data_IF_022047989075
#
_entry.id   IF_022047989075
#
_cell.length_a   1.000
_cell.length_b   1.000
_cell.length_c   1.000
_cell.angle_alpha   90.00
_cell.angle_beta   90.00
_cell.angle_gamma   90.00
#
_symmetry.space_group_name_H-M   'P 1'
#
loop_
_entity.id
_entity.type
_entity.pdbx_description
1 polymer ?
#
# COMPACT_ATOMS: atom_id res chain seq x y z
N UNK A 1 23.26 -8.51 -9.73
CA UNK A 1 22.03 -8.20 -10.79
C UNK A 1 20.99 -7.58 -10.05
N UNK A 2 19.85 -6.99 -10.90
CA UNK A 2 19.01 -6.10 -10.63
C UNK A 2 17.91 -7.15 -10.15
N UNK A 3 16.59 -6.84 -9.90
CA UNK A 3 15.20 -7.10 -9.51
C UNK A 3 14.07 -7.29 -10.95
N UNK A 4 13.77 -8.38 -10.95
CA UNK A 4 12.68 -7.79 -12.07
C UNK A 4 11.35 -6.50 -11.95
N UNK A 5 10.51 -6.94 -12.98
CA UNK A 5 9.50 -5.62 -12.83
C UNK A 5 8.67 -6.58 -11.96
N UNK A 6 8.53 -7.88 -12.35
CA UNK A 6 7.63 -8.48 -11.69
C UNK A 6 7.79 -9.23 -9.99
N UNK A 7 8.94 -9.00 -9.79
CA UNK A 7 9.43 -8.88 -8.13
C UNK A 7 9.17 -7.60 -7.94
N UNK A 8 9.05 -6.58 -8.07
CA UNK A 8 9.11 -4.99 -7.79
C UNK A 8 7.80 -4.94 -7.43
N UNK A 9 6.30 -5.26 -8.40
CA UNK A 9 5.11 -5.79 -8.85
C UNK A 9 5.05 -5.87 -7.42
N UNK A 10 5.45 -7.75 -7.26
CA UNK A 10 5.08 -8.26 -6.23
C UNK A 10 5.22 -8.11 -4.72
N UNK A 11 5.86 -7.21 -5.10
CA UNK A 11 6.47 -6.87 -3.42
C UNK A 11 5.48 -5.36 -2.80
N UNK A 12 4.97 -4.54 -4.23
CA UNK A 12 3.83 -3.26 -3.81
C UNK A 12 2.31 -4.14 -3.51
N UNK A 13 2.36 -5.55 -4.44
CA UNK A 13 1.01 -5.92 -4.20
C UNK A 13 1.03 -6.65 -2.76
N UNK A 14 2.10 -6.74 -1.92
CA UNK A 14 2.14 -7.95 -0.46
C UNK A 14 1.68 -6.80 0.11
N UNK A 15 2.36 -4.96 0.28
CA UNK A 15 1.83 -3.92 0.71
C UNK A 15 0.58 -4.08 0.69
N UNK A 16 -0.19 -4.00 -0.50
CA UNK A 16 -1.72 -3.79 -0.52
C UNK A 16 -2.62 -4.75 0.08
N UNK A 17 -2.09 -6.40 -0.40
CA UNK A 17 -2.59 -7.43 0.24
C UNK A 17 -2.22 -7.25 2.08
N UNK A 18 -1.57 -6.86 2.24
CA UNK A 18 -1.61 -6.59 3.86
C UNK A 18 -2.45 -5.41 4.49
N UNK A 19 -2.83 -4.82 3.72
CA UNK A 19 -4.11 -3.65 4.34
C UNK A 19 -5.46 -4.41 4.17
N UNK A 20 -5.63 -5.58 3.82
CA UNK A 20 -6.69 -6.42 3.97
C UNK A 20 -6.76 -7.61 5.18
N UNK A 21 -5.18 -8.27 4.83
CA UNK A 21 -4.83 -9.37 5.71
C UNK A 21 -4.57 -9.27 7.05
N UNK A 22 -3.86 -7.87 7.19
CA UNK A 22 -3.13 -7.48 8.50
C UNK A 22 -2.13 -8.35 8.72
N UNK A 23 -1.73 -8.38 7.81
CA UNK A 23 -0.23 -9.16 7.41
C UNK A 23 1.13 -8.52 7.36
N UNK A 24 1.33 -7.50 8.03
CA UNK A 24 2.73 -6.76 7.78
C UNK A 24 3.87 -7.37 7.70
N UNK A 25 4.26 -8.63 8.34
CA UNK A 25 4.99 -9.95 8.59
C UNK A 25 5.97 -9.99 6.97
N UNK A 26 4.62 -10.41 5.44
CA UNK A 26 4.69 -10.66 4.24
C UNK A 26 5.28 -9.29 4.10
N UNK A 27 5.64 -8.46 4.17
CA UNK A 27 5.80 -7.00 3.31
C UNK A 27 7.44 -6.65 3.43
N UNK A 28 7.48 -6.45 2.42
CA UNK A 28 9.39 -6.51 2.11
C UNK A 28 9.58 -5.08 2.91
N UNK A 29 9.77 -4.45 3.92
CA UNK A 29 9.75 -3.35 3.79
C UNK A 29 11.55 -2.61 4.54
N UNK A 30 11.92 -2.13 3.59
CA UNK A 30 13.58 -1.24 4.45
C UNK A 30 13.35 -0.97 5.78
N UNK A 31 14.62 -1.40 6.66
CA UNK A 31 15.00 -0.79 7.72
C UNK A 31 13.77 0.16 7.85
N UNK A 32 14.57 1.40 6.79
CA UNK A 32 14.49 2.94 7.09
C UNK A 32 13.26 3.61 6.01
N UNK A 33 12.40 2.12 5.49
CA UNK A 33 11.27 2.99 4.79
C UNK A 33 10.33 3.57 5.54
N UNK A 34 9.72 4.90 4.96
CA UNK A 34 8.99 5.72 4.98
C UNK A 34 7.95 5.36 4.69
N UNK A 35 6.61 6.29 5.22
CA UNK A 35 5.22 6.24 4.64
C UNK A 35 4.81 7.97 4.52
N UNK A 36 4.67 8.66 3.47
CA UNK A 36 3.74 9.75 3.63
C UNK A 36 2.23 9.66 3.07
N UNK A 37 1.22 10.07 3.53
CA UNK A 37 -0.17 9.87 3.26
C UNK A 37 -0.75 11.46 3.14
N UNK A 38 -0.99 11.95 2.40
CA UNK A 38 -1.89 13.06 1.74
C UNK A 38 -0.87 14.15 2.12
N UNK A 39 0.52 13.83 2.20
CA UNK A 39 1.70 14.87 2.58
C UNK A 39 2.08 15.12 4.15
N UNK A 40 1.68 14.02 4.87
CA UNK A 40 1.57 13.98 5.88
C UNK A 40 2.60 12.50 6.29
N UNK A 41 3.92 12.40 7.45
CA UNK A 41 4.81 11.03 7.69
C UNK A 41 3.85 10.54 8.19
N UNK A 42 3.44 9.68 7.85
CA UNK A 42 2.52 8.36 8.65
C UNK A 42 3.36 7.17 9.38
N UNK A 43 4.47 7.29 8.86
CA UNK A 43 5.59 6.24 8.84
C UNK A 43 6.60 6.27 9.10
N UNK A 44 7.70 5.75 9.92
CA UNK A 44 8.86 6.25 10.66
C UNK A 44 10.26 5.20 10.18
N UNK A 45 9.55 3.54 10.32
CA UNK A 45 10.39 3.02 10.06
C UNK A 45 9.68 1.54 9.86
N UNK A 46 10.55 0.70 8.90
CA UNK A 46 9.87 -0.84 8.11
C UNK A 46 9.66 -1.59 9.24
N UNK A 47 9.99 -1.20 10.43
CA UNK A 47 9.10 -1.75 11.63
C UNK A 47 7.79 -1.28 12.57
N UNK A 48 8.12 0.06 12.38
CA UNK A 48 6.71 0.65 12.54
C UNK A 48 5.78 0.32 11.47
N UNK A 49 5.89 0.60 10.06
CA UNK A 49 4.89 0.03 9.17
C UNK A 49 4.42 -1.23 9.14
N UNK A 50 5.32 -2.40 9.27
CA UNK A 50 4.96 -3.86 9.72
C UNK A 50 4.13 -4.10 10.81
N UNK A 51 3.82 -3.16 11.85
CA UNK A 51 2.82 -3.13 13.28
C UNK A 51 1.61 -2.16 13.00
N UNK A 52 1.97 -1.21 11.83
CA UNK A 52 0.58 -0.37 11.33
C UNK A 52 -0.01 -1.91 11.03
N UNK A 53 0.96 -2.07 9.48
CA UNK A 53 -0.40 -2.73 8.82
C UNK A 53 -1.07 -4.36 9.99
N UNK A 54 -0.20 -5.00 11.04
CA UNK A 54 -0.31 -6.00 11.91
C UNK A 54 -1.61 -5.24 12.94
N UNK A 55 -1.66 -4.22 13.41
CA UNK A 55 -2.52 -3.95 14.66
C UNK A 55 -3.12 -2.30 14.26
N UNK A 56 -2.48 -1.55 13.42
CA UNK A 56 -3.25 -0.06 13.54
C UNK A 56 -4.93 -0.48 12.83
N UNK A 57 -5.54 0.34 14.09
CA UNK A 57 -7.08 0.83 14.00
C UNK A 57 -7.15 0.92 12.87
N UNK A 58 -7.01 1.83 12.04
CA UNK A 58 -7.19 2.40 10.52
C UNK A 58 -7.20 1.95 9.77
N UNK A 59 -6.65 0.17 9.89
CA UNK A 59 -7.00 -0.55 8.77
C UNK A 59 -7.86 -1.93 9.05
N UNK A 60 -8.61 -2.07 9.99
CA UNK A 60 -9.21 -3.02 10.81
C UNK A 60 -10.79 -2.76 9.67
N UNK A 61 -10.93 -1.68 9.70
CA UNK A 61 -11.98 -0.99 9.09
C UNK A 61 -12.00 -1.31 7.13
N UNK A 62 -10.89 -1.86 6.71
CA UNK A 62 -10.62 -2.23 5.16
C UNK A 62 -11.21 -3.20 4.82
N UNK A 63 -12.24 -3.86 4.01
CA UNK A 63 -13.09 -4.77 3.60
C UNK A 63 -12.07 -5.63 2.76
N UNK A 64 -11.90 -4.72 1.64
CA UNK A 64 -11.14 -5.38 0.64
C UNK A 64 -10.82 -4.48 -0.34
N UNK A 65 -9.47 -4.83 -1.30
CA UNK A 65 -9.33 -3.58 -2.47
C UNK A 65 -9.39 -4.68 -3.45
N UNK A 66 -9.32 -3.12 -5.07
CA UNK A 66 -9.53 -3.83 -6.46
C UNK A 66 -8.34 -4.48 -6.92
N UNK A 67 -8.28 -4.73 -8.30
CA UNK A 67 -7.22 -5.36 -8.38
C UNK A 67 -6.06 -3.91 -9.08
N UNK A 68 -4.80 -3.67 -8.48
CA UNK A 68 -4.32 -2.75 -8.77
C UNK A 68 -4.06 -2.38 -10.45
N UNK A 69 -3.55 -1.29 -10.82
CA UNK A 69 -3.29 -1.25 -12.22
C UNK A 69 -1.65 -0.57 -11.81
N UNK A 70 -0.75 -1.05 -12.21
CA UNK A 70 0.01 -0.95 -12.28
C UNK A 70 1.21 0.01 -13.38
N UNK A 71 1.84 0.95 -12.97
CA UNK A 71 3.12 1.44 -14.17
C UNK A 71 4.49 1.79 -13.02
N UNK A 72 5.47 1.61 -13.87
CA UNK A 72 6.78 1.24 -13.39
C UNK A 72 7.34 2.90 -14.51
N UNK A 73 8.23 3.55 -13.33
CA UNK A 73 9.07 4.27 -13.92
C UNK A 73 10.08 4.30 -12.95
N UNK A 74 11.86 4.10 -13.49
CA UNK A 74 12.87 4.76 -12.84
C UNK A 74 12.65 3.03 -11.31
N UNK A 75 12.85 3.46 -10.09
CA UNK A 75 12.73 2.98 -9.49
C UNK A 75 11.21 3.06 -8.61
N UNK A 76 10.71 3.48 -9.05
CA UNK A 76 9.21 3.76 -8.53
C UNK A 76 8.15 2.81 -9.60
N UNK A 77 7.48 2.22 -8.64
CA UNK A 77 6.04 1.36 -9.11
C UNK A 77 5.19 2.04 -8.36
N UNK A 78 4.35 2.11 -9.58
CA UNK A 78 3.01 3.34 -8.95
C UNK A 78 1.65 2.53 -8.99
N UNK A 79 0.62 2.48 -8.05
CA UNK A 79 -0.59 1.35 -7.95
C UNK A 79 -1.66 2.36 -8.05
N UNK A 80 -2.42 2.20 -8.89
CA UNK A 80 -3.83 2.82 -8.30
C UNK A 80 -4.81 1.63 -8.57
N UNK A 81 -5.89 1.92 -7.19
CA UNK A 81 -6.67 0.96 -6.76
C UNK A 81 -7.89 1.35 -5.97
N UNK A 82 -8.64 0.57 -5.78
CA UNK A 82 -9.84 1.33 -4.88
C UNK A 82 -9.67 0.86 -3.16
N UNK A 83 -9.65 1.06 -2.33
CA UNK A 83 -10.27 0.06 -1.27
C UNK A 83 -11.42 0.23 -0.66
N UNK A 84 -11.78 -0.87 -0.27
CA UNK A 84 -13.54 -1.10 0.24
C UNK A 84 -13.37 -0.84 1.20
N UNK A 85 -14.09 -0.15 2.34
CA UNK A 85 -14.18 -0.54 3.93
C UNK A 85 -15.76 -1.42 4.18
N UNK A 86 -15.24 -1.55 5.46
CA UNK A 86 -16.89 -2.30 5.96
C UNK A 86 -17.93 -0.74 6.58
N UNK A 87 -17.66 -0.30 6.34
CA UNK A 87 -18.71 0.97 7.16
C UNK A 87 -19.58 1.58 5.54
N UNK A 88 -20.66 1.23 6.12
CA UNK A 88 -21.79 1.76 5.21
C UNK A 88 -23.23 2.17 5.56
N UNK A 89 -23.81 2.77 4.89
CA UNK A 89 -25.08 3.65 5.14
C UNK A 89 -25.80 4.12 4.25
N UNK A 90 -27.45 3.53 4.65
CA UNK A 90 -28.17 3.77 3.13
C UNK A 90 -28.01 3.19 2.33
N UNK A 91 -27.66 1.86 2.29
CA UNK A 91 -26.96 1.56 0.77
C UNK A 91 -25.61 1.29 0.51
N UNK A 92 -25.29 2.46 0.82
CA UNK A 92 -23.71 2.74 0.31
C UNK A 92 -22.53 2.80 1.34
N UNK A 93 -21.07 2.33 0.76
CA UNK A 93 -19.93 1.86 1.74
C UNK A 93 -19.42 3.19 1.68
N UNK A 94 -18.57 3.75 2.68
CA UNK A 94 -17.03 4.59 2.26
C UNK A 94 -16.31 3.85 1.39
N UNK A 95 -15.85 4.37 0.72
CA UNK A 95 -14.47 3.88 -0.17
C UNK A 95 -13.39 4.72 -0.33
N UNK A 96 -12.27 4.32 -1.40
CA UNK A 96 -11.57 5.39 -1.34
C UNK A 96 -10.77 4.91 -2.71
N UNK A 97 -10.63 5.94 -4.01
CA UNK A 97 -9.51 5.35 -4.92
C UNK A 97 -8.03 6.13 -3.55
N UNK A 98 -7.22 5.14 -4.53
CA UNK A 98 -5.96 5.24 -3.97
C UNK A 98 -5.04 5.67 -4.89
N UNK A 99 -3.86 6.77 -5.04
CA UNK A 99 -2.88 6.22 -5.88
C UNK A 99 -1.49 6.26 -5.12
N UNK A 100 -0.62 5.45 -5.41
CA UNK A 100 0.27 4.99 -4.54
C UNK A 100 1.41 4.94 -5.48
N UNK A 101 2.63 5.21 -4.60
CA UNK A 101 3.69 5.07 -5.20
C UNK A 101 5.16 4.55 -4.02
N UNK A 102 5.36 3.22 -4.64
CA UNK A 102 6.46 2.49 -3.98
C UNK A 102 8.24 3.24 -4.71
N UNK A 103 8.95 3.37 -3.88
CA UNK A 103 10.13 3.12 -4.31
C UNK A 103 10.85 1.83 -4.03
N UNK A 104 10.99 0.99 -5.03
CA UNK A 104 11.57 -0.34 -5.26
C UNK A 104 12.67 -0.49 -6.21
N UNK A 105 13.76 0.16 -5.81
CA UNK A 105 15.14 0.21 -6.42
C UNK A 105 14.79 -0.96 -7.54
N UNK A 106 15.44 -0.83 -8.88
CA UNK A 106 15.69 -2.10 -9.72
C UNK A 106 16.77 -2.39 -9.59
N UNK A 107 17.75 -1.66 -9.41
CA UNK A 107 19.39 -2.06 -8.93
C UNK A 107 19.75 -3.14 -7.83
N UNK A 108 18.53 -3.24 -7.22
CA UNK A 108 18.50 -4.14 -5.98
C UNK A 108 18.95 -5.12 -6.10
N UNK A 109 19.66 -6.08 -4.68
CA UNK A 109 19.50 -7.54 -5.10
C UNK A 109 18.13 -8.02 -4.91
N UNK A 110 17.53 -7.45 -3.84
CA UNK A 110 16.21 -8.12 -3.39
C UNK A 110 15.13 -6.59 -4.00
N UNK A 111 13.80 -7.39 -3.87
CA UNK A 111 12.60 -6.44 -3.97
C UNK A 111 12.22 -6.57 -2.66
N UNK A 112 12.91 -4.36 -2.60
CA UNK A 112 12.49 -3.79 -0.91
C UNK A 112 12.00 -2.65 -1.28
N UNK A 113 11.31 -2.17 -0.35
CA UNK A 113 10.33 -1.04 -0.26
C UNK A 113 11.03 0.05 0.78
N UNK A 114 10.92 0.63 -0.10
CA UNK A 114 12.38 2.20 0.52
C UNK A 114 11.57 3.22 1.06
N UNK A 115 10.09 3.47 0.07
CA UNK A 115 9.50 4.78 0.60
C UNK A 115 8.53 4.42 0.15
N UNK A 116 7.17 4.94 0.63
CA UNK A 116 5.51 4.71 0.21
C UNK A 116 4.91 6.20 0.12
N UNK A 117 4.64 6.62 -1.15
CA UNK A 117 3.99 8.16 -1.11
C UNK A 117 2.25 7.77 -1.01
N UNK A 118 1.27 7.91 -0.79
CA UNK A 118 -0.26 7.75 -0.85
C UNK A 118 -0.83 9.36 -0.38
N UNK A 119 -1.68 8.97 -1.86
CA UNK A 119 -2.60 9.96 -2.28
C UNK A 119 -4.39 8.86 -1.95
N UNK A 120 -5.05 9.60 -0.92
CA UNK A 120 -6.61 8.48 -1.52
C UNK A 120 -7.43 9.87 -1.64
N UNK A 121 -8.78 9.65 -2.60
CA UNK A 121 -10.08 9.74 -2.62
C UNK A 121 -11.33 9.36 -1.83
N UNK A 122 -11.84 9.66 -1.04
CA UNK A 122 -12.66 9.06 -0.34
C UNK A 122 -14.23 9.39 -1.73
N UNK A 123 -14.92 8.00 -1.25
CA UNK A 123 -16.48 8.36 -2.07
C UNK A 123 -17.11 7.29 -1.64
N UNK A 124 -18.00 7.68 -2.09
CA UNK A 124 -19.57 6.79 -1.29
C UNK A 124 -19.79 5.75 -2.69
N UNK A 125 -19.89 4.49 -2.54
CA UNK A 125 -20.00 3.41 -3.10
C UNK A 125 -21.26 2.77 -2.95
N UNK A 126 -22.09 2.64 -4.26
CA UNK A 126 -23.14 1.44 -3.47
C UNK A 126 -23.33 0.26 -3.69
N UNK A 127 -23.73 -0.09 -2.64
CA UNK A 127 -23.49 -1.28 -2.33
C UNK A 127 -24.89 -2.25 -3.49
#
# INVERSE_FOLDING_TARGET
MGVSDDDRIAAAQSYIDGLVTHNGDAVPFAPGCIRIEQGIKTGLTGNHLRRSLNRGPQYRVIAATTKPEYTINGDEVRAVYNVLTKASLGGRRVAARVDEAFVIPAAADKATIQHIRVRFHPFAQRI
#
